data_IF_806748944030
#
_entry.id   IF_806748944030
#
_cell.length_a   1.000
_cell.length_b   1.000
_cell.length_c   1.000
_cell.angle_alpha   90.00
_cell.angle_beta   90.00
_cell.angle_gamma   90.00
#
_symmetry.space_group_name_H-M   'P 1'
#
loop_
_entity.id
_entity.type
_entity.pdbx_description
1 polymer ?
#
# COMPACT_ATOMS: atom_id res chain seq x y z
N UNK A 1 -28.38 28.79 -106.77
CA UNK A 1 -27.61 28.26 -105.70
C UNK A 1 -27.72 28.66 -103.94
N UNK A 2 -27.84 29.56 -103.70
CA UNK A 2 -28.58 30.40 -102.45
C UNK A 2 -29.31 29.26 -101.33
N UNK A 3 -30.48 28.89 -102.17
CA UNK A 3 -31.22 27.91 -101.19
C UNK A 3 -30.62 26.61 -100.84
N UNK A 4 -29.61 26.25 -101.52
CA UNK A 4 -28.80 24.97 -101.31
C UNK A 4 -27.79 24.68 -100.15
N UNK A 5 -27.48 26.33 -99.96
CA UNK A 5 -26.31 26.81 -99.17
C UNK A 5 -26.96 26.98 -98.19
N UNK A 6 -27.82 27.59 -98.00
CA UNK A 6 -28.80 27.86 -96.45
C UNK A 6 -29.35 26.61 -95.90
N UNK A 7 -29.86 25.10 -96.85
CA UNK A 7 -29.93 24.38 -96.28
C UNK A 7 -28.95 23.34 -95.60
N UNK A 8 -27.65 23.35 -96.51
CA UNK A 8 -26.34 22.57 -96.04
C UNK A 8 -26.16 22.96 -95.19
N UNK A 9 -26.28 24.23 -94.26
CA UNK A 9 -25.56 24.83 -93.24
C UNK A 9 -26.16 24.96 -92.55
N UNK A 10 -27.79 24.80 -92.75
CA UNK A 10 -28.98 24.17 -91.55
C UNK A 10 -28.85 22.58 -91.45
N UNK A 11 -28.19 22.10 -91.83
CA UNK A 11 -28.30 20.22 -91.61
C UNK A 11 -26.60 20.17 -90.90
N UNK A 12 -25.70 21.28 -91.10
CA UNK A 12 -24.46 21.19 -90.15
C UNK A 12 -24.48 21.90 -89.07
N UNK A 13 -25.41 22.93 -88.75
CA UNK A 13 -26.15 23.12 -87.41
C UNK A 13 -26.81 22.50 -86.48
N UNK A 14 -27.62 21.48 -87.39
CA UNK A 14 -28.62 20.82 -86.44
C UNK A 14 -27.30 19.34 -86.35
N UNK A 15 -26.56 19.09 -87.05
CA UNK A 15 -25.80 18.11 -86.47
C UNK A 15 -24.29 17.89 -85.61
N UNK A 16 -24.06 19.32 -85.68
CA UNK A 16 -23.21 20.54 -84.47
C UNK A 16 -24.03 20.25 -83.37
N UNK A 17 -24.95 20.74 -83.33
CA UNK A 17 -26.07 20.75 -82.02
C UNK A 17 -26.27 19.38 -81.81
N UNK A 18 -27.02 18.01 -82.75
CA UNK A 18 -27.00 16.85 -82.31
C UNK A 18 -25.46 16.38 -81.34
N UNK A 19 -24.03 16.73 -82.09
CA UNK A 19 -23.10 16.29 -81.54
C UNK A 19 -22.39 16.45 -80.16
N UNK A 20 -23.10 18.07 -79.76
CA UNK A 20 -22.88 19.02 -78.88
C UNK A 20 -24.11 18.21 -77.42
N UNK A 21 -24.93 17.96 -78.08
CA UNK A 21 -26.02 17.41 -76.92
C UNK A 21 -26.01 15.41 -77.06
N UNK A 22 -25.08 15.05 -77.40
CA UNK A 22 -24.55 13.49 -77.38
C UNK A 22 -23.12 13.68 -76.61
N UNK A 23 -22.48 14.35 -76.82
CA UNK A 23 -21.57 15.08 -76.15
C UNK A 23 -22.05 15.17 -74.56
N UNK A 24 -22.49 16.09 -74.16
CA UNK A 24 -23.31 16.14 -73.33
C UNK A 24 -24.47 15.45 -71.80
N UNK A 25 -25.23 14.41 -72.89
CA UNK A 25 -25.66 13.19 -72.81
C UNK A 25 -24.20 12.48 -72.37
N UNK A 26 -23.22 12.23 -72.75
CA UNK A 26 -22.15 11.22 -72.56
C UNK A 26 -21.36 11.79 -71.10
N UNK A 27 -21.18 12.71 -70.75
CA UNK A 27 -20.39 13.49 -70.05
C UNK A 27 -21.45 13.33 -68.83
N UNK A 28 -22.83 13.61 -68.62
CA UNK A 28 -23.71 13.75 -67.88
C UNK A 28 -23.81 11.92 -67.04
N UNK A 29 -23.82 11.29 -68.49
CA UNK A 29 -24.33 9.63 -67.86
C UNK A 29 -22.95 9.75 -66.89
N UNK A 30 -21.36 9.88 -67.67
CA UNK A 30 -20.46 9.53 -66.79
C UNK A 30 -20.19 9.89 -65.56
N UNK A 31 -20.72 11.14 -64.92
CA UNK A 31 -20.99 12.12 -64.07
C UNK A 31 -21.90 11.23 -62.94
N UNK A 32 -22.98 10.27 -63.59
CA UNK A 32 -23.99 9.46 -62.82
C UNK A 32 -23.23 8.65 -62.48
N UNK A 33 -22.47 7.82 -63.24
CA UNK A 33 -21.91 6.66 -62.87
C UNK A 33 -20.65 6.69 -62.09
N UNK A 34 -20.06 7.79 -62.33
CA UNK A 34 -18.85 7.97 -61.13
C UNK A 34 -19.88 8.35 -59.43
N UNK A 35 -20.73 8.86 -59.60
CA UNK A 35 -21.56 9.68 -58.43
C UNK A 35 -22.09 8.21 -57.91
N UNK A 36 -22.63 7.87 -58.36
CA UNK A 36 -23.38 6.06 -57.97
C UNK A 36 -22.11 5.08 -57.43
N UNK A 37 -21.10 5.30 -58.17
CA UNK A 37 -19.84 4.43 -57.50
C UNK A 37 -19.87 5.14 -55.94
N UNK A 38 -19.73 6.20 -55.90
CA UNK A 38 -19.14 6.63 -54.67
C UNK A 38 -20.26 6.73 -53.56
N UNK A 39 -21.26 6.44 -53.62
CA UNK A 39 -22.82 6.36 -53.17
C UNK A 39 -22.80 5.00 -52.69
N UNK A 40 -22.27 4.34 -53.47
CA UNK A 40 -22.24 2.25 -53.29
C UNK A 40 -20.93 1.98 -52.29
N UNK A 41 -20.12 3.11 -52.78
CA UNK A 41 -19.02 2.93 -51.44
C UNK A 41 -19.48 3.44 -49.84
N UNK A 42 -20.09 4.75 -50.10
CA UNK A 42 -20.10 5.08 -48.58
C UNK A 42 -21.11 4.34 -48.48
N UNK A 43 -22.00 3.84 -48.66
CA UNK A 43 -23.16 2.46 -47.98
C UNK A 43 -22.41 1.63 -47.68
N UNK A 44 -21.44 0.98 -48.40
CA UNK A 44 -20.32 -0.27 -47.59
C UNK A 44 -19.57 0.42 -46.33
N UNK A 45 -19.39 1.32 -46.33
CA UNK A 45 -18.64 2.27 -45.37
C UNK A 45 -19.42 2.33 -43.98
N UNK A 46 -20.96 2.96 -44.94
CA UNK A 46 -22.17 2.82 -43.30
C UNK A 46 -22.10 1.18 -42.71
N UNK A 47 -22.42 0.39 -43.27
CA UNK A 47 -22.36 -1.26 -42.94
C UNK A 47 -21.33 -1.74 -42.12
N UNK A 48 -19.85 -1.16 -42.51
CA UNK A 48 -18.77 -1.56 -42.24
C UNK A 48 -18.36 -1.01 -40.73
N UNK A 49 -18.83 0.43 -40.90
CA UNK A 49 -19.12 1.14 -39.75
C UNK A 49 -19.82 1.17 -38.25
N UNK A 50 -20.83 0.14 -38.84
CA UNK A 50 -22.26 -0.33 -38.11
C UNK A 50 -21.85 -1.54 -37.09
N UNK A 51 -21.45 -2.49 -37.97
CA UNK A 51 -20.96 -3.23 -37.54
C UNK A 51 -19.56 -2.87 -36.40
N UNK A 52 -18.55 -2.41 -36.77
CA UNK A 52 -17.14 -2.04 -36.29
C UNK A 52 -17.85 -0.99 -34.73
N UNK A 53 -18.91 -0.08 -34.78
CA UNK A 53 -19.44 0.71 -33.74
C UNK A 53 -20.45 -0.66 -32.34
N UNK A 54 -20.94 -1.76 -33.08
CA UNK A 54 -21.59 -2.81 -32.34
C UNK A 54 -20.11 -3.24 -31.99
N UNK A 55 -18.76 -4.23 -32.21
CA UNK A 55 -17.78 -4.40 -31.28
C UNK A 55 -17.33 -3.51 -30.70
N UNK A 56 -16.99 -2.08 -30.50
CA UNK A 56 -16.21 -1.27 -29.99
C UNK A 56 -17.48 -1.12 -28.58
N UNK A 57 -18.71 -1.05 -28.75
CA UNK A 57 -19.62 -0.93 -27.56
C UNK A 57 -20.05 -2.15 -26.37
N UNK A 58 -19.91 -3.50 -27.85
CA UNK A 58 -19.64 -4.95 -27.40
C UNK A 58 -17.89 -5.02 -26.01
N UNK A 59 -16.80 -4.40 -26.74
CA UNK A 59 -15.90 -4.76 -26.03
C UNK A 59 -15.97 -3.69 -24.65
N UNK A 60 -16.51 -2.44 -24.96
CA UNK A 60 -16.60 -1.54 -23.58
C UNK A 60 -17.23 -1.72 -22.56
N UNK A 61 -18.50 -2.85 -22.89
CA UNK A 61 -19.79 -2.81 -21.75
C UNK A 61 -18.59 -3.76 -20.97
N UNK A 62 -17.99 -5.07 -21.71
CA UNK A 62 -16.92 -6.21 -21.12
C UNK A 62 -15.96 -5.52 -20.80
N UNK A 63 -15.44 -4.94 -20.71
CA UNK A 63 -14.41 -4.12 -19.68
C UNK A 63 -15.05 -3.22 -18.95
N UNK A 64 -16.16 -2.26 -19.15
CA UNK A 64 -16.72 -1.69 -17.93
C UNK A 64 -17.33 -2.61 -16.82
N UNK A 65 -17.94 -4.20 -17.59
CA UNK A 65 -18.62 -5.34 -16.25
C UNK A 65 -17.12 -5.91 -15.93
N UNK A 66 -15.61 -5.99 -16.57
CA UNK A 66 -14.42 -6.23 -15.76
C UNK A 66 -14.11 -5.17 -14.45
N UNK A 67 -14.34 -3.87 -14.65
CA UNK A 67 -14.10 -3.01 -13.98
C UNK A 67 -14.98 -3.05 -12.64
N UNK A 68 -16.17 -2.92 -13.09
CA UNK A 68 -17.15 -3.27 -11.98
C UNK A 68 -16.98 -4.78 -10.78
N UNK A 69 -17.06 -5.81 -11.89
CA UNK A 69 -16.37 -7.09 -11.16
C UNK A 69 -15.47 -7.30 -9.68
N UNK A 70 -14.31 -6.39 -10.47
CA UNK A 70 -12.90 -6.11 -9.51
C UNK A 70 -13.01 -5.05 -8.50
N UNK A 71 -14.04 -4.25 -8.41
CA UNK A 71 -13.98 -2.88 -7.53
C UNK A 71 -14.03 -3.27 -6.16
N UNK A 72 -15.27 -4.35 -5.61
CA UNK A 72 -15.55 -4.28 -4.40
C UNK A 72 -14.66 -5.37 -3.98
N UNK A 73 -13.97 -6.44 -4.28
CA UNK A 73 -12.87 -7.29 -3.88
C UNK A 73 -11.40 -6.38 -3.46
N UNK A 74 -11.62 -5.17 -4.67
CA UNK A 74 -10.32 -4.49 -4.50
C UNK A 74 -10.79 -3.38 -3.05
N UNK A 75 -11.77 -3.03 -2.75
CA UNK A 75 -12.34 -2.12 -1.61
C UNK A 75 -11.84 -2.68 -0.58
N UNK A 76 -12.41 -4.05 -0.30
CA UNK A 76 -12.08 -4.72 1.06
C UNK A 76 -10.64 -5.07 1.05
N UNK A 77 -9.68 -5.54 0.15
CA UNK A 77 -8.44 -5.67 0.03
C UNK A 77 -8.03 -4.25 0.92
N UNK A 78 -7.81 -2.90 0.44
CA UNK A 78 -7.59 -1.60 1.12
C UNK A 78 -8.52 -1.49 2.62
N UNK A 79 -9.50 -2.28 2.86
CA UNK A 79 -10.08 -2.04 4.01
C UNK A 79 -9.07 -3.46 5.26
N UNK A 80 -9.24 -4.42 4.54
CA UNK A 80 -8.18 -5.23 4.80
C UNK A 80 -6.57 -4.89 5.52
N UNK A 81 -6.14 -4.29 4.46
CA UNK A 81 -4.63 -3.58 4.23
C UNK A 81 -4.66 -2.10 5.82
N UNK A 82 -5.97 -1.49 5.72
CA UNK A 82 -5.79 -0.44 6.78
C UNK A 82 -5.87 -1.15 8.34
N UNK A 83 -6.97 -2.46 8.02
CA UNK A 83 -6.99 -2.98 9.48
C UNK A 83 -5.73 -3.77 10.25
N UNK A 84 -4.80 -4.03 9.01
CA UNK A 84 -3.79 -4.66 9.29
C UNK A 84 -2.46 -3.38 9.93
N UNK A 85 -2.32 -2.15 8.76
CA UNK A 85 -1.67 -1.43 9.90
C UNK A 85 -2.04 -0.90 10.78
N UNK A 86 -3.17 -1.04 11.62
CA UNK A 86 -3.55 -0.40 12.63
C UNK A 86 -3.19 -1.35 13.51
N UNK A 87 -3.52 -2.62 13.26
CA UNK A 87 -2.47 -3.76 13.92
C UNK A 87 -1.59 -3.86 14.21
N UNK A 88 -0.49 -3.69 13.49
CA UNK A 88 0.78 -3.41 13.74
C UNK A 88 0.86 -2.34 14.34
N UNK A 89 0.64 -1.30 14.49
CA UNK A 89 1.27 0.03 15.27
C UNK A 89 0.44 -0.55 16.51
N UNK A 90 -0.62 -1.33 17.26
CA UNK A 90 -0.75 -1.63 18.39
C UNK A 90 0.03 -2.62 18.84
N UNK A 91 0.44 -3.47 18.09
CA UNK A 91 1.74 -4.40 18.59
C UNK A 91 2.80 -4.06 18.95
N UNK A 92 3.64 -2.90 17.87
CA UNK A 92 4.74 -1.98 18.04
C UNK A 92 4.25 -1.53 19.24
N UNK A 93 3.43 -0.93 19.54
CA UNK A 93 3.20 0.15 20.85
C UNK A 93 2.89 -0.67 22.51
N UNK A 94 2.37 -1.79 22.36
CA UNK A 94 2.26 -3.05 23.02
C UNK A 94 3.67 -3.26 23.17
N UNK A 95 4.53 -3.84 21.95
CA UNK A 95 5.88 -4.44 22.44
C UNK A 95 6.76 -3.33 23.58
N UNK A 96 7.04 -2.34 22.93
CA UNK A 96 7.48 -0.71 23.30
C UNK A 96 7.32 -1.01 24.98
N UNK A 97 6.11 -1.12 25.55
CA UNK A 97 5.64 -0.71 27.04
C UNK A 97 5.93 -1.85 27.45
N UNK A 98 6.05 -2.96 27.29
CA UNK A 98 6.31 -4.63 28.17
C UNK A 98 7.50 -4.42 27.56
N UNK A 99 8.67 -3.93 27.04
CA UNK A 99 9.93 -3.94 26.99
C UNK A 99 10.21 -3.06 28.02
N UNK A 100 9.79 -1.81 27.69
CA UNK A 100 9.91 -0.52 29.12
C UNK A 100 10.01 -0.95 30.38
N UNK A 101 8.79 -1.93 30.54
CA UNK A 101 8.71 -2.75 31.72
C UNK A 101 9.50 -3.41 32.47
N UNK A 102 10.30 -4.42 31.42
CA UNK A 102 10.91 -5.26 31.56
C UNK A 102 12.21 -4.66 31.79
N UNK A 103 12.80 -3.69 30.74
CA UNK A 103 14.07 -2.47 31.43
C UNK A 103 13.52 -1.82 32.54
N UNK A 104 12.47 -1.35 33.08
CA UNK A 104 12.27 -1.02 34.49
C UNK A 104 12.76 -2.03 36.30
N UNK A 105 11.62 -2.96 35.68
CA UNK A 105 12.39 -4.05 36.59
C UNK A 105 13.95 -4.88 36.93
N UNK A 106 14.69 -5.07 35.35
CA UNK A 106 15.97 -5.13 35.28
C UNK A 106 17.17 -4.22 36.17
N UNK A 107 16.85 -2.88 35.85
CA UNK A 107 17.33 -1.72 36.91
C UNK A 107 17.21 -1.27 38.16
N UNK A 108 15.89 -1.81 38.58
CA UNK A 108 15.47 -1.97 40.14
C UNK A 108 16.27 -3.16 40.56
N UNK A 109 16.20 -4.39 39.96
CA UNK A 109 16.92 -5.38 40.08
C UNK A 109 18.75 -5.27 40.35
N UNK A 110 19.10 -4.56 39.46
CA UNK A 110 20.67 -4.21 39.12
C UNK A 110 20.53 -3.62 40.02
N UNK A 111 20.10 -2.38 40.63
CA UNK A 111 20.08 -1.55 41.98
C UNK A 111 20.31 -2.18 43.18
N UNK A 112 19.14 -3.23 43.16
CA UNK A 112 19.35 -3.91 44.60
C UNK A 112 20.31 -4.91 44.58
N UNK A 113 20.73 -5.59 44.09
CA UNK A 113 21.95 -6.42 43.48
C UNK A 113 23.28 -5.56 43.88
N UNK A 114 23.47 -4.43 43.74
CA UNK A 114 24.52 -3.16 44.18
C UNK A 114 24.42 -2.86 45.66
N UNK A 115 23.22 -2.84 46.19
CA UNK A 115 23.20 -2.94 47.36
C UNK A 115 22.91 -3.58 48.82
N UNK A 116 22.91 -5.01 48.29
CA UNK A 116 23.47 -6.28 48.34
C UNK A 116 24.72 -6.63 48.63
N UNK A 117 25.65 -5.92 47.53
CA UNK A 117 26.98 -5.99 47.90
C UNK A 117 27.82 -5.07 48.99
N UNK A 118 27.04 -3.69 48.83
CA UNK A 118 27.68 -2.67 49.87
C UNK A 118 26.99 -2.72 51.13
N UNK A 119 25.89 -3.95 51.53
CA UNK A 119 25.57 -4.25 52.88
C UNK A 119 26.67 -5.48 53.46
N UNK A 120 27.00 -6.80 51.97
CA UNK A 120 27.92 -7.90 52.90
C UNK A 120 29.05 -7.24 53.00
N UNK A 121 30.06 -6.03 51.90
CA UNK A 121 30.93 -5.64 52.30
C UNK A 121 31.03 -4.91 53.65
N UNK A 122 29.92 -4.16 54.46
CA UNK A 122 29.79 -3.79 55.39
C UNK A 122 30.06 -4.90 56.47
N UNK A 123 29.25 -5.59 56.65
CA UNK A 123 28.92 -6.76 57.24
C UNK A 123 30.38 -7.49 57.40
N UNK A 124 31.39 -7.75 56.09
CA UNK A 124 32.68 -8.43 55.75
C UNK A 124 33.73 -6.96 56.90
N UNK A 125 33.25 -5.83 56.65
CA UNK A 125 34.45 -5.02 57.24
C UNK A 125 34.11 -4.85 58.80
N UNK A 126 32.37 -5.10 59.22
CA UNK A 126 32.16 -5.44 60.44
C UNK A 126 32.84 -6.43 61.08
N UNK A 127 33.01 -7.50 60.93
CA UNK A 127 33.96 -8.85 61.35
C UNK A 127 34.94 -9.08 61.37
N UNK A 128 35.65 -8.14 60.42
CA UNK A 128 37.07 -7.66 60.18
C UNK A 128 37.48 -7.09 61.66
N UNK A 129 37.31 -6.00 61.59
CA UNK A 129 37.13 -4.84 62.82
C UNK A 129 36.70 -5.84 64.34
N UNK A 130 35.93 -6.31 64.27
CA UNK A 130 35.84 -7.56 65.56
C UNK A 130 36.89 -8.26 65.68
N UNK A 131 37.11 -8.94 64.61
CA UNK A 131 38.62 -9.53 64.85
C UNK A 131 39.75 -9.09 64.73
N UNK A 132 40.27 -7.79 64.61
CA UNK A 132 41.29 -7.11 64.94
C UNK A 132 41.09 -6.83 66.29
N UNK A 133 40.11 -6.68 66.76
CA UNK A 133 39.69 -5.91 68.26
C UNK A 133 40.03 -7.27 69.46
N UNK A 134 39.56 -8.76 68.45
CA UNK A 134 39.53 -9.60 69.36
C UNK A 134 41.48 -10.25 69.39
N UNK A 135 41.55 -9.79 68.78
CA UNK A 135 43.42 -10.15 68.30
C UNK A 135 44.31 -9.45 69.57
N UNK A 136 43.95 -7.57 68.65
CA UNK A 136 44.87 -6.94 69.56
C UNK A 136 44.50 -6.48 71.23
N UNK A 137 44.19 -7.74 72.33
CA UNK A 137 44.07 -7.42 73.11
C UNK A 137 43.10 -9.03 74.13
N UNK A 138 44.02 -9.70 74.19
CA UNK A 138 44.19 -10.59 75.42
C UNK A 138 44.68 -9.30 76.61
N UNK A 139 44.43 -8.22 77.02
CA UNK A 139 44.68 -7.09 77.97
C UNK A 139 43.82 -7.89 79.10
N UNK A 140 44.22 -7.81 80.70
CA UNK A 140 43.57 -8.13 81.44
C UNK A 140 42.58 -6.43 81.73
N UNK A 141 41.53 -6.26 80.86
CA UNK A 141 40.63 -5.45 81.46
C UNK A 141 40.46 -4.92 82.49
N UNK A 142 40.48 -3.63 83.48
CA UNK A 142 39.97 -3.95 84.50
C UNK A 142 38.19 -3.85 84.07
N UNK A 143 37.64 -4.21 85.40
CA UNK A 143 36.19 -4.52 85.68
C UNK A 143 35.34 -3.00 84.64
N UNK A 144 35.40 -2.06 84.87
CA UNK A 144 34.64 -0.98 84.22
C UNK A 144 34.91 -1.24 82.24
N UNK A 145 36.42 -1.66 82.23
CA UNK A 145 36.69 -1.97 80.92
C UNK A 145 36.27 -2.44 80.21
N UNK A 146 35.84 -3.69 81.10
CA UNK A 146 35.15 -5.70 80.54
C UNK A 146 33.75 -5.22 80.38
N UNK A 147 33.16 -3.96 81.30
CA UNK A 147 31.73 -4.00 81.17
C UNK A 147 31.21 -3.13 79.50
N UNK A 148 32.16 -1.81 79.83
CA UNK A 148 32.41 -1.51 78.27
C UNK A 148 32.52 -2.21 77.01
N UNK A 149 33.28 -3.11 77.15
CA UNK A 149 33.64 -4.01 76.03
C UNK A 149 32.58 -4.64 75.50
N UNK A 150 32.02 -5.57 76.87
CA UNK A 150 30.69 -6.49 76.44
C UNK A 150 29.19 -5.66 75.84
N UNK A 151 29.28 -4.50 76.63
CA UNK A 151 28.04 -3.63 75.71
C UNK A 151 28.58 -3.07 74.13
N UNK A 152 29.92 -2.90 74.10
CA UNK A 152 30.24 -2.62 72.30
C UNK A 152 30.37 -3.86 71.43
N UNK A 153 30.23 -4.79 72.23
CA UNK A 153 30.48 -6.73 71.50
C UNK A 153 28.76 -6.59 71.66
N UNK A 154 28.13 -6.75 72.59
CA UNK A 154 26.69 -6.59 72.35
C UNK A 154 26.14 -5.73 71.08
N UNK A 155 26.31 -4.26 70.91
CA UNK A 155 25.87 -3.71 70.23
C UNK A 155 26.42 -4.04 68.44
N UNK A 156 27.87 -4.54 68.67
CA UNK A 156 28.27 -4.81 67.23
C UNK A 156 26.96 -6.21 67.00
N UNK A 157 27.19 -7.24 67.73
CA UNK A 157 26.08 -8.14 67.44
C UNK A 157 24.42 -7.31 67.20
N UNK A 158 23.92 -6.89 67.75
CA UNK A 158 22.40 -6.48 67.08
C UNK A 158 22.83 -5.51 65.84
N UNK A 159 24.01 -5.06 65.40
CA UNK A 159 24.50 -4.41 64.53
C UNK A 159 24.07 -5.11 63.17
N UNK A 160 25.02 -5.87 63.51
CA UNK A 160 25.12 -7.16 62.07
C UNK A 160 24.15 -7.93 61.94
N UNK A 161 23.02 -8.48 63.45
CA UNK A 161 22.09 -9.29 63.01
C UNK A 161 21.00 -8.20 62.42
N UNK A 162 20.69 -7.19 62.76
CA UNK A 162 19.86 -6.04 61.36
C UNK A 162 20.85 -5.73 60.31
N UNK A 163 21.73 -6.01 59.92
CA UNK A 163 22.22 -5.78 58.46
C UNK A 163 22.24 -7.21 57.69
N UNK A 164 21.78 -8.49 58.53
CA UNK A 164 21.77 -9.72 58.33
C UNK A 164 19.79 -9.52 57.89
N UNK A 165 19.59 -9.14 58.33
CA UNK A 165 17.57 -9.35 58.04
C UNK A 165 17.33 -8.23 56.93
N UNK A 166 18.30 -7.19 57.10
CA UNK A 166 18.41 -6.71 55.37
C UNK A 166 18.46 -7.01 54.35
N UNK A 167 19.35 -8.09 54.38
CA UNK A 167 20.15 -8.73 53.20
C UNK A 167 19.06 -9.61 53.09
N UNK A 168 18.36 -10.22 54.14
CA UNK A 168 17.52 -11.69 53.43
C UNK A 168 16.11 -10.65 53.26
N UNK A 169 15.84 -9.18 53.37
CA UNK A 169 14.83 -8.72 52.99
C UNK A 169 14.88 -8.49 51.67
N UNK A 170 15.73 -7.97 51.35
CA UNK A 170 16.78 -7.49 50.08
C UNK A 170 16.64 -8.91 48.90
N UNK A 171 17.27 -9.55 49.39
CA UNK A 171 17.40 -10.60 48.51
C UNK A 171 16.29 -11.36 48.42
N UNK A 172 14.85 -11.17 48.84
CA UNK A 172 13.60 -12.04 48.67
C UNK A 172 12.80 -10.99 47.67
N UNK A 173 13.40 -9.78 47.84
CA UNK A 173 12.68 -8.11 46.93
C UNK A 173 13.30 -8.36 45.35
N UNK A 174 14.69 -8.85 45.70
CA UNK A 174 15.86 -9.21 44.27
C UNK A 174 15.26 -10.11 43.43
N UNK A 175 14.57 -11.33 44.43
CA UNK A 175 13.60 -12.45 43.78
C UNK A 175 12.42 -12.76 43.61
N UNK A 176 11.57 -11.29 43.73
CA UNK A 176 10.34 -11.38 43.70
C UNK A 176 10.37 -10.31 41.89
N UNK A 177 11.34 -9.79 42.21
CA UNK A 177 11.69 -8.73 40.65
C UNK A 177 11.95 -9.50 39.88
N UNK A 178 13.06 -11.01 39.73
CA UNK A 178 13.11 -11.73 39.22
C UNK A 178 12.28 -12.64 38.49
N UNK A 179 11.43 -12.70 39.52
CA UNK A 179 10.02 -13.45 38.86
C UNK A 179 9.05 -12.59 38.15
N UNK A 180 8.74 -11.65 38.61
CA UNK A 180 8.16 -10.04 37.72
C UNK A 180 8.52 -10.23 36.15
N UNK A 181 10.09 -10.10 36.14
CA UNK A 181 10.58 -9.81 34.69
C UNK A 181 10.41 -11.09 34.06
N UNK A 182 9.83 -11.72 34.29
CA UNK A 182 10.06 -13.52 33.48
C UNK A 182 8.36 -12.87 32.37
N UNK A 183 7.60 -12.88 32.96
CA UNK A 183 6.50 -12.78 32.41
C UNK A 183 6.27 -11.20 31.01
N UNK A 184 6.95 -10.08 31.49
CA UNK A 184 7.20 -9.15 30.24
C UNK A 184 8.10 -9.45 29.17
N UNK A 185 9.35 -10.28 29.82
CA UNK A 185 10.37 -10.82 28.96
C UNK A 185 9.65 -11.59 27.96
N UNK A 186 9.28 -12.86 28.41
CA UNK A 186 8.20 -13.86 27.29
C UNK A 186 6.99 -13.34 26.53
N UNK A 187 6.30 -12.14 27.90
CA UNK A 187 5.34 -11.77 26.52
C UNK A 187 6.14 -10.66 25.48
N UNK A 188 7.17 -10.44 25.83
CA UNK A 188 8.13 -9.25 24.57
C UNK A 188 8.24 -10.45 23.73
N UNK A 189 8.99 -11.35 23.90
CA UNK A 189 9.42 -12.54 22.89
C UNK A 189 8.20 -13.14 21.67
N UNK A 190 7.09 -13.40 22.42
CA UNK A 190 5.90 -13.70 21.87
C UNK A 190 5.52 -12.63 20.85
N UNK A 191 4.86 -11.13 21.23
CA UNK A 191 4.90 -10.23 20.37
C UNK A 191 6.17 -9.54 19.90
N UNK A 192 7.02 -9.88 19.60
CA UNK A 192 7.90 -9.96 18.35
C UNK A 192 7.72 -10.83 17.27
N UNK A 193 7.41 -12.11 17.65
CA UNK A 193 7.49 -12.82 16.71
C UNK A 193 5.92 -12.79 16.30
N UNK A 194 5.21 -11.98 16.95
CA UNK A 194 3.69 -11.62 16.47
C UNK A 194 3.46 -10.66 15.54
N UNK A 195 4.24 -9.49 15.54
CA UNK A 195 4.90 -8.57 14.93
C UNK A 195 5.47 -9.00 13.54
N UNK A 196 6.17 -10.04 13.56
CA UNK A 196 6.99 -10.02 12.39
C UNK A 196 6.01 -11.09 11.75
N UNK A 197 5.25 -11.64 11.87
CA UNK A 197 4.02 -12.66 11.25
C UNK A 197 3.13 -11.39 10.46
N UNK A 198 2.76 -10.23 11.47
CA UNK A 198 1.89 -9.53 10.99
C UNK A 198 2.72 -8.87 9.75
N UNK A 199 4.22 -8.77 10.10
CA UNK A 199 4.71 -7.79 9.02
C UNK A 199 4.49 -8.54 7.64
N UNK A 200 5.19 -9.81 7.73
CA UNK A 200 5.07 -10.21 6.57
C UNK A 200 3.70 -10.44 5.40
N UNK A 201 2.05 -10.51 6.60
CA UNK A 201 0.99 -10.47 5.95
C UNK A 201 1.37 -9.09 5.28
N UNK A 202 1.49 -8.18 6.09
CA UNK A 202 1.13 -7.00 5.51
C UNK A 202 1.65 -6.20 4.42
N UNK A 203 2.80 -6.86 4.11
CA UNK A 203 3.71 -7.03 2.94
C UNK A 203 3.31 -7.67 1.58
N UNK A 204 2.42 -8.70 2.15
CA UNK A 204 1.64 -9.61 1.09
C UNK A 204 0.35 -9.01 0.54
N UNK A 205 -0.50 -8.16 1.52
CA UNK A 205 -1.24 -7.43 1.26
C UNK A 205 -1.23 -6.12 0.41
N UNK A 206 -0.04 -5.61 0.78
CA UNK A 206 -0.05 -4.41 -0.22
C UNK A 206 0.87 -4.81 -1.66
N UNK A 207 1.25 -6.03 -1.69
CA UNK A 207 1.41 -6.22 -3.17
C UNK A 207 0.34 -6.37 -3.32
N UNK A 208 -0.62 -7.66 -2.93
CA UNK A 208 -2.05 -7.87 -3.97
C UNK A 208 -2.81 -6.32 -3.88
N UNK A 209 -2.89 -5.81 -3.37
CA UNK A 209 -3.56 -4.04 -2.91
C UNK A 209 -2.86 -3.22 -5.05
N UNK A 210 -1.66 -3.29 -4.63
CA UNK A 210 -0.82 -2.58 -6.12
C UNK A 210 -1.50 -3.33 -7.25
N UNK A 211 -1.25 -5.11 -7.16
CA UNK A 211 -1.55 -5.88 -8.57
C UNK A 211 -3.09 -5.23 -9.00
N UNK A 212 -4.08 -5.05 -7.53
CA UNK A 212 -5.39 -4.80 -8.25
C UNK A 212 -5.43 -3.81 -8.47
N UNK A 213 -4.62 -2.76 -7.88
CA UNK A 213 -4.96 -1.61 -8.23
C UNK A 213 -4.11 -1.45 -9.70
N UNK A 214 -3.17 -1.80 -9.83
CA UNK A 214 -2.20 -1.58 -11.44
C UNK A 214 -3.32 -2.42 -12.43
N UNK A 215 -4.23 -3.63 -11.71
CA UNK A 215 -5.31 -3.95 -13.49
C UNK A 215 -6.20 -3.30 -12.99
N UNK A 216 -6.84 -2.65 -12.42
CA UNK A 216 -8.12 -1.73 -12.38
C UNK A 216 -7.51 -0.63 -13.28
N UNK A 217 -6.41 0.08 -13.45
CA UNK A 217 -6.06 0.86 -14.27
C UNK A 217 -5.81 1.15 -15.47
N UNK A 218 -5.46 -0.65 -15.94
CA UNK A 218 -5.16 -1.26 -16.97
C UNK A 218 -6.67 -1.21 -17.76
N UNK A 219 -7.40 -1.84 -17.03
CA UNK A 219 -8.77 -1.68 -17.69
C UNK A 219 -9.33 -0.48 -17.73
N UNK A 220 -8.68 0.68 -17.03
CA UNK A 220 -9.42 1.56 -17.27
C UNK A 220 -9.11 2.57 -18.71
N UNK A 221 -7.98 2.13 -18.45
CA UNK A 221 -6.76 2.68 -20.14
C UNK A 221 -7.56 2.00 -20.96
N UNK A 222 -7.80 1.00 -21.49
CA UNK A 222 -8.21 -0.10 -22.05
C UNK A 222 -9.88 0.74 -22.38
N UNK A 223 -10.77 0.77 -21.67
CA UNK A 223 -11.93 1.51 -21.74
C UNK A 223 -11.93 2.94 -22.36
N UNK A 224 -10.82 3.87 -21.77
CA UNK A 224 -10.41 5.36 -22.42
C UNK A 224 -10.02 5.31 -23.48
N UNK A 225 -9.17 3.91 -24.49
CA UNK A 225 -9.21 3.71 -25.49
C UNK A 225 -10.27 3.24 -26.16
N UNK A 226 -11.19 2.03 -26.20
CA UNK A 226 -11.52 1.68 -26.65
C UNK A 226 -12.75 3.08 -26.83
N UNK A 227 -13.36 4.17 -26.20
CA UNK A 227 -13.85 5.52 -26.29
C UNK A 227 -13.25 6.04 -27.57
N UNK A 228 -11.93 6.19 -27.14
CA UNK A 228 -11.24 7.14 -28.25
C UNK A 228 -11.67 6.08 -29.82
N UNK A 229 -11.30 5.49 -29.69
CA UNK A 229 -11.76 4.26 -30.81
C UNK A 229 -13.25 4.65 -31.34
N UNK A 230 -13.68 4.47 -30.64
CA UNK A 230 -15.56 4.95 -31.15
C UNK A 230 -15.37 6.22 -31.48
N UNK A 231 -15.01 7.38 -30.98
CA UNK A 231 -15.11 8.80 -31.62
C UNK A 231 -14.65 8.58 -32.80
N UNK A 232 -13.43 8.59 -32.96
CA UNK A 232 -12.70 7.82 -34.19
C UNK A 232 -13.22 7.81 -35.39
N UNK A 233 -14.01 6.77 -35.37
CA UNK A 233 -14.89 5.87 -36.09
C UNK A 233 -15.91 6.90 -36.43
N UNK A 234 -16.70 7.24 -35.26
CA UNK A 234 -18.07 8.43 -35.37
C UNK A 234 -17.58 9.66 -36.72
N UNK A 235 -16.71 10.04 -35.86
CA UNK A 235 -15.01 11.12 -36.99
C UNK A 235 -15.74 10.73 -38.20
N UNK A 236 -14.87 9.81 -38.64
CA UNK A 236 -14.96 9.31 -39.82
C UNK A 236 -16.22 9.04 -40.69
N UNK A 237 -17.39 8.70 -40.15
CA UNK A 237 -18.66 8.57 -40.84
C UNK A 237 -19.19 9.74 -41.00
N UNK A 238 -18.97 10.69 -40.00
CA UNK A 238 -19.96 11.49 -40.88
C UNK A 238 -18.68 12.34 -41.93
N UNK A 239 -18.03 12.51 -41.89
CA UNK A 239 -16.73 12.93 -43.31
C UNK A 239 -17.74 12.21 -44.44
N UNK A 240 -17.79 10.52 -44.41
CA UNK A 240 -18.47 9.94 -45.51
C UNK A 240 -19.99 10.17 -45.48
N UNK A 241 -20.44 10.68 -44.78
CA UNK A 241 -21.89 11.17 -45.00
C UNK A 241 -22.10 12.47 -45.33
N UNK A 242 -21.36 13.54 -45.28
CA UNK A 242 -21.38 14.58 -45.95
C UNK A 242 -21.03 14.75 -47.32
N UNK A 243 -20.01 13.71 -47.43
CA UNK A 243 -19.75 13.51 -49.16
C UNK A 243 -20.72 13.46 -49.81
N UNK A 244 -21.36 12.03 -49.58
CA UNK A 244 -22.54 11.89 -50.35
C UNK A 244 -23.11 13.01 -50.63
N UNK A 245 -24.10 13.40 -49.37
CA UNK A 245 -25.30 14.74 -49.49
C UNK A 245 -24.52 15.53 -50.39
N UNK A 246 -23.01 15.99 -50.42
CA UNK A 246 -22.55 16.70 -51.57
C UNK A 246 -22.70 16.33 -52.94
N UNK A 247 -22.56 14.89 -52.93
CA UNK A 247 -22.63 14.73 -53.84
C UNK A 247 -24.28 14.64 -54.63
N UNK A 248 -25.23 14.23 -53.97
CA UNK A 248 -26.47 14.20 -54.26
C UNK A 248 -27.12 15.86 -54.70
N UNK A 249 -26.46 16.50 -53.83
CA UNK A 249 -26.44 18.04 -54.22
C UNK A 249 -25.94 18.39 -55.60
N UNK A 250 -25.23 17.56 -56.51
CA UNK A 250 -24.71 18.27 -57.54
C UNK A 250 -25.00 17.23 -58.81
N UNK A 251 -25.96 16.32 -58.52
CA UNK A 251 -26.53 15.71 -59.27
C UNK A 251 -27.68 16.26 -59.74
#
# INVERSE_FOLDING_TARGET
>A
MHKLLAIELDVQQKAEVQRSCHDELQEAAAAQASAQSVVDEVEKEKARFAQRKVELERKLVSVQKEIDSKSAPAIRLREEHKGMERRLAMTRKTLEKVRGTNESYLKERATLTSQLAEIKEAIKRNELKAAETEAAGELSLGKKQMAEYLKLKAKAGERNAALNEQIQVKERESKNLQTAARYPRDRAEQLATELKVTEARAVDLDARMQASESRLAELAETASRLKSEAKQAEKHNCGSRSRREELHQRL
#
